data_IF_122699348881
#
_entry.id   IF_122699348881
#
_cell.length_a   1.000
_cell.length_b   1.000
_cell.length_c   1.000
_cell.angle_alpha   90.00
_cell.angle_beta   90.00
_cell.angle_gamma   90.00
#
_symmetry.space_group_name_H-M   'P 1'
#
loop_
_entity.id
_entity.type
_entity.pdbx_description
1 polymer ?
#
# COMPACT_ATOMS: atom_id res chain seq x y z
N UNK A 1 -40.00 -16.17 13.22
CA UNK A 1 -39.45 -15.04 13.44
C UNK A 1 -38.28 -14.98 13.30
N UNK A 2 -37.22 -16.09 14.23
CA UNK A 2 -35.57 -16.29 14.30
C UNK A 2 -34.94 -16.09 12.94
N UNK A 3 -35.64 -16.48 12.12
CA UNK A 3 -34.92 -16.84 10.82
C UNK A 3 -34.51 -15.67 9.98
N UNK A 4 -35.28 -14.69 10.40
CA UNK A 4 -34.88 -13.03 9.66
C UNK A 4 -33.61 -12.50 10.21
N UNK A 5 -33.06 -12.67 11.10
CA UNK A 5 -32.36 -12.31 12.27
C UNK A 5 -30.64 -12.29 12.11
N UNK A 6 -30.73 -13.85 11.70
CA UNK A 6 -29.38 -14.35 10.82
C UNK A 6 -29.04 -13.85 10.02
N UNK A 7 -29.49 -13.36 8.82
CA UNK A 7 -29.56 -12.93 6.95
C UNK A 7 -28.94 -11.29 7.66
N UNK A 8 -29.57 -10.25 8.56
CA UNK A 8 -29.05 -9.49 8.71
C UNK A 8 -27.45 -9.25 9.85
N UNK A 9 -27.58 -10.24 10.33
CA UNK A 9 -26.14 -10.40 11.05
C UNK A 9 -24.69 -10.64 10.22
N UNK A 10 -25.03 -11.57 8.63
CA UNK A 10 -24.27 -11.80 7.75
C UNK A 10 -23.77 -10.51 7.26
N UNK A 11 -24.95 -9.55 6.94
CA UNK A 11 -24.78 -8.30 6.10
C UNK A 11 -23.47 -7.45 6.96
N UNK A 12 -23.38 -7.07 7.99
CA UNK A 12 -22.64 -6.52 9.28
C UNK A 12 -20.90 -6.74 8.85
N UNK A 13 -20.75 -7.99 8.36
CA UNK A 13 -19.87 -8.84 8.66
C UNK A 13 -18.44 -8.56 7.47
N UNK A 14 -19.16 -7.79 6.28
CA UNK A 14 -18.94 -7.65 4.76
C UNK A 14 -18.13 -6.01 4.80
N UNK A 15 -17.48 -5.76 6.01
CA UNK A 15 -16.78 -4.52 5.80
C UNK A 15 -15.67 -4.72 4.81
N UNK A 16 -15.71 -3.78 4.05
CA UNK A 16 -14.15 -3.61 2.95
C UNK A 16 -12.74 -3.43 4.19
N UNK A 17 -12.27 -4.45 3.94
CA UNK A 17 -10.86 -3.81 4.51
C UNK A 17 -9.76 -2.72 4.41
N UNK A 18 -10.21 -1.47 5.31
CA UNK A 18 -9.70 -0.42 5.44
C UNK A 18 -8.32 -0.44 4.96
N UNK A 19 -7.95 0.91 3.99
CA UNK A 19 -6.92 1.22 3.08
C UNK A 19 -5.56 1.07 3.41
N UNK A 20 -4.64 0.38 3.86
CA UNK A 20 -3.71 0.67 4.44
C UNK A 20 -2.36 2.29 4.51
N UNK A 21 -1.94 2.57 5.00
CA UNK A 21 -0.59 3.65 4.72
C UNK A 21 0.26 3.42 5.06
N UNK A 22 1.48 4.47 4.16
CA UNK A 22 2.87 3.73 4.29
C UNK A 22 3.12 5.17 4.41
N UNK A 23 3.91 5.42 5.21
CA UNK A 23 4.84 6.82 5.20
C UNK A 23 6.19 6.80 4.20
N UNK A 24 6.41 7.48 2.74
CA UNK A 24 7.79 7.28 1.88
C UNK A 24 8.24 9.04 2.09
N UNK A 25 9.25 8.48 2.36
CA UNK A 25 10.28 9.22 2.19
C UNK A 25 11.55 8.98 1.07
N UNK A 26 11.60 10.38 0.42
CA UNK A 26 12.99 9.94 -0.98
C UNK A 26 13.40 11.47 -0.71
N UNK A 27 14.98 11.31 -0.33
CA UNK A 27 15.92 11.91 0.20
C UNK A 27 16.99 12.12 -1.24
N UNK A 28 17.75 13.05 -1.06
CA UNK A 28 18.90 13.07 -2.33
C UNK A 28 20.02 12.95 -1.73
N UNK A 29 21.66 12.59 -2.04
CA UNK A 29 22.67 12.24 -2.23
C UNK A 29 23.20 13.31 -1.18
N UNK A 30 22.81 14.41 -0.93
CA UNK A 30 23.26 15.04 -0.22
C UNK A 30 21.87 15.68 1.19
N UNK A 31 20.94 14.35 1.34
CA UNK A 31 20.61 14.18 2.51
C UNK A 31 19.08 15.28 2.60
N UNK A 32 19.17 16.04 1.55
CA UNK A 32 17.44 16.52 1.66
C UNK A 32 16.73 15.50 1.36
N UNK A 33 15.58 16.26 2.36
CA UNK A 33 14.13 15.15 2.08
C UNK A 33 13.45 15.84 1.14
N UNK A 34 13.43 15.05 -0.45
CA UNK A 34 12.65 15.87 -1.68
C UNK A 34 11.18 15.29 -1.59
N UNK A 35 11.13 14.44 -1.15
CA UNK A 35 9.23 14.05 -1.04
C UNK A 35 9.69 13.24 0.41
N UNK A 36 7.99 13.85 1.11
CA UNK A 36 7.36 13.52 2.36
C UNK A 36 6.13 13.37 2.23
N UNK A 37 5.67 12.24 1.81
CA UNK A 37 4.10 11.63 1.87
C UNK A 37 3.67 10.06 1.90
N UNK A 38 2.59 10.65 2.73
CA UNK A 38 1.82 9.17 2.73
C UNK A 38 1.28 8.81 1.25
N UNK A 39 1.69 7.31 1.45
CA UNK A 39 1.15 6.29 0.23
C UNK A 39 -0.31 5.94 0.79
N UNK A 40 -1.52 5.48 -0.12
CA UNK A 40 -2.84 4.98 0.36
C UNK A 40 -2.85 3.65 -0.16
N UNK A 41 -2.87 2.58 0.00
CA UNK A 41 -2.32 1.44 -0.55
C UNK A 41 -3.59 0.16 -0.26
N UNK A 42 -4.36 -0.23 -1.26
CA UNK A 42 -4.98 -1.62 -1.42
C UNK A 42 -4.37 -2.66 -0.91
N UNK A 43 -5.06 -3.16 0.24
CA UNK A 43 -4.33 -4.15 1.03
C UNK A 43 -4.20 -5.53 0.60
N UNK A 44 -5.23 -5.55 -0.67
CA UNK A 44 -5.14 -6.58 -2.09
C UNK A 44 -3.88 -7.25 -1.77
N UNK A 45 -3.07 -8.36 -1.88
CA UNK A 45 -1.82 -8.91 -2.33
C UNK A 45 -2.28 -9.45 -3.89
N UNK A 46 -2.13 -8.91 -4.69
CA UNK A 46 -1.94 -9.93 -6.16
C UNK A 46 -0.32 -10.46 -6.31
N UNK A 47 -0.42 -11.01 -7.86
CA UNK A 47 0.69 -11.34 -8.39
C UNK A 47 0.39 -10.28 -10.12
N UNK A 48 1.42 -9.54 -9.61
CA UNK A 48 1.97 -8.48 -11.12
C UNK A 48 2.31 -9.26 -12.15
N UNK A 49 2.10 -8.52 -13.46
CA UNK A 49 2.17 -9.53 -14.65
C UNK A 49 3.80 -10.08 -14.45
N UNK A 50 4.68 -9.52 -13.92
CA UNK A 50 5.67 -9.94 -14.14
C UNK A 50 6.37 -10.91 -12.91
N UNK A 51 5.28 -11.63 -12.69
CA UNK A 51 5.04 -12.94 -11.17
C UNK A 51 5.72 -12.29 -9.99
N UNK A 52 5.89 -10.98 -9.64
CA UNK A 52 5.87 -10.97 -8.31
C UNK A 52 4.80 -10.46 -7.57
N UNK A 53 4.65 -10.51 -6.09
CA UNK A 53 3.51 -9.90 -5.62
C UNK A 53 3.73 -8.40 -4.59
N UNK A 54 2.57 -7.59 -5.34
CA UNK A 54 2.18 -6.35 -5.15
C UNK A 54 1.00 -5.82 -4.59
N UNK A 55 0.85 -4.84 -4.06
CA UNK A 55 -0.30 -4.27 -3.77
C UNK A 55 -0.48 -2.61 -4.40
N UNK A 56 -1.62 -2.53 -4.77
CA UNK A 56 -2.02 -0.99 -5.16
C UNK A 56 -2.29 -0.16 -4.67
N UNK A 57 -1.40 1.16 -5.40
CA UNK A 57 -1.45 2.36 -4.84
C UNK A 57 -2.60 3.01 -4.97
N UNK A 58 -3.36 3.62 -4.13
CA UNK A 58 -4.79 4.06 -4.72
C UNK A 58 -4.90 5.55 -4.38
N UNK A 59 -4.15 6.14 -3.44
CA UNK A 59 -3.89 7.82 -3.42
C UNK A 59 -1.91 8.01 -2.84
N UNK A 60 -1.62 9.50 -2.78
CA UNK A 60 -0.61 9.68 -2.42
C UNK A 60 -1.28 11.14 -2.01
N UNK A 61 -0.22 11.37 -0.90
CA UNK A 61 -0.50 12.77 -0.33
C UNK A 61 0.43 13.51 0.35
N UNK A 62 1.13 14.47 0.52
CA UNK A 62 2.19 15.19 0.90
C UNK A 62 2.67 16.23 0.73
N UNK A 63 4.14 16.02 0.99
CA UNK A 63 5.27 17.17 -0.25
C UNK A 63 5.98 16.51 -0.51
N UNK A 64 6.45 17.29 -2.15
CA UNK A 64 7.49 17.26 -3.00
C UNK A 64 8.10 18.65 -2.88
N UNK A 65 9.29 18.91 -2.44
CA UNK A 65 10.36 20.46 -2.23
C UNK A 65 9.14 21.15 -1.74
N UNK A 66 8.57 21.04 -0.46
CA UNK A 66 7.32 21.70 0.12
C UNK A 66 6.51 22.13 -0.77
N UNK A 67 6.43 21.46 -2.01
CA UNK A 67 5.40 22.18 -2.74
C UNK A 67 4.02 20.68 -2.44
N UNK A 68 2.95 20.91 -2.33
CA UNK A 68 1.76 19.95 -2.28
C UNK A 68 1.68 18.93 -3.31
N UNK A 69 1.71 17.98 -3.01
CA UNK A 69 1.39 16.64 -4.23
C UNK A 69 -0.10 16.51 -3.94
N UNK A 70 -0.52 16.98 -5.34
CA UNK A 70 -2.62 16.60 -5.65
C UNK A 70 -2.96 15.88 -6.16
N UNK A 71 -2.22 14.78 -6.17
CA UNK A 71 -2.92 13.25 -6.99
C UNK A 71 -1.67 12.33 -7.16
N UNK A 72 -2.49 10.76 -7.49
CA UNK A 72 -1.56 10.18 -8.10
C UNK A 72 -1.51 10.98 -9.59
N UNK A 73 -0.56 10.18 -10.35
CA UNK A 73 -0.60 10.42 -12.05
C UNK A 73 -1.35 9.08 -12.38
N UNK A 74 -2.48 9.60 -13.38
CA UNK A 74 -3.08 8.75 -13.82
C UNK A 74 -1.91 7.10 -14.69
N UNK A 75 -2.04 6.01 -14.12
CA UNK A 75 -2.06 4.91 -14.68
C UNK A 75 -1.96 4.67 -16.29
N UNK A 76 -1.47 5.06 -17.35
CA UNK A 76 -1.35 5.01 -18.48
C UNK A 76 -0.88 3.67 -19.27
N UNK A 77 -1.70 2.84 -20.28
CA UNK A 77 -0.97 1.85 -20.79
C UNK A 77 -0.42 1.88 -21.97
N UNK A 78 1.63 1.77 -22.18
CA UNK A 78 1.64 1.77 -23.36
C UNK A 78 3.23 2.29 -23.23
N UNK A 79 3.95 3.59 -22.49
CA UNK A 79 4.74 4.21 -22.81
C UNK A 79 5.62 3.43 -21.07
N UNK A 80 6.75 4.00 -21.56
CA UNK A 80 7.87 2.88 -20.48
C UNK A 80 8.21 3.71 -19.35
N UNK A 81 7.62 5.32 -19.10
CA UNK A 81 7.78 6.00 -17.87
C UNK A 81 5.87 5.88 -17.52
N UNK A 82 5.17 5.30 -17.72
CA UNK A 82 3.42 5.01 -17.11
C UNK A 82 4.08 4.56 -15.74
N UNK A 83 3.52 5.06 -14.85
CA UNK A 83 3.72 4.47 -13.25
C UNK A 83 2.52 3.50 -13.33
N UNK A 84 2.81 1.93 -13.09
CA UNK A 84 1.61 1.07 -12.52
C UNK A 84 1.49 1.50 -11.57
N UNK A 85 1.83 2.00 -10.65
CA UNK A 85 1.06 2.56 -9.07
C UNK A 85 1.15 1.29 -8.12
N UNK A 86 2.19 0.24 -8.26
CA UNK A 86 2.45 -0.58 -6.96
C UNK A 86 3.23 -1.07 -6.53
N UNK A 87 3.02 -0.81 -5.27
CA UNK A 87 4.33 -1.33 -4.15
C UNK A 87 4.09 -3.05 -4.04
N UNK A 88 6.06 -3.41 -4.22
CA UNK A 88 6.20 -4.76 -4.77
C UNK A 88 6.60 -5.00 -2.84
N UNK A 89 6.27 -5.98 -2.81
CA UNK A 89 6.59 -6.86 -1.45
C UNK A 89 7.68 -7.38 -1.30
N UNK A 90 8.83 -7.84 -2.44
CA UNK A 90 9.16 -9.48 -2.24
C UNK A 90 10.71 -8.60 -2.72
N UNK A 91 10.94 -7.56 -2.76
CA UNK A 91 12.02 -6.78 -3.96
C UNK A 91 12.14 -5.04 -3.79
N UNK A 92 12.97 -4.89 -4.32
CA UNK A 92 12.47 -2.83 -4.45
C UNK A 92 10.94 -2.42 -4.20
N UNK A 93 10.68 -1.47 -4.35
CA UNK A 93 9.30 -1.01 -3.68
C UNK A 93 8.51 -0.76 -4.73
N UNK A 94 9.52 -0.08 -5.92
CA UNK A 94 8.83 0.28 -7.06
C UNK A 94 10.09 -0.44 -8.52
N UNK A 95 9.20 -0.69 -9.14
CA UNK A 95 10.00 -1.35 -10.84
C UNK A 95 10.46 0.21 -11.12
N UNK A 96 10.97 -0.32 -12.60
CA UNK A 96 10.97 0.72 -13.99
C UNK A 96 9.93 1.81 -14.14
N UNK A 97 8.59 1.51 -13.85
CA UNK A 97 7.43 1.91 -13.92
C UNK A 97 7.33 2.82 -13.41
N UNK A 98 7.21 2.62 -11.62
CA UNK A 98 7.44 2.84 -10.77
C UNK A 98 6.06 4.11 -10.14
N UNK A 99 6.27 4.70 -9.36
CA UNK A 99 5.25 5.40 -8.46
C UNK A 99 4.84 6.96 -9.09
N UNK A 100 4.18 7.51 -9.92
CA UNK A 100 3.48 8.71 -10.64
C UNK A 100 3.06 9.21 -9.52
N UNK A 101 3.21 10.40 -9.65
CA UNK A 101 2.02 12.02 -9.24
C UNK A 101 2.33 13.12 -9.78
N UNK A 102 1.59 14.05 -9.38
CA UNK A 102 1.49 15.50 -9.65
C UNK A 102 1.63 16.51 -8.21
N UNK A 103 2.13 17.72 -8.89
CA UNK A 103 2.69 18.32 -7.49
C UNK A 103 1.93 20.04 -8.03
N UNK A 104 1.12 20.60 -7.13
CA UNK A 104 0.97 22.39 -6.92
C UNK A 104 1.96 23.10 -7.68
N UNK A 105 1.14 23.96 -8.13
CA UNK A 105 2.17 24.85 -8.90
C UNK A 105 2.40 24.11 -10.17
N UNK A 106 2.64 23.06 -10.71
CA UNK A 106 3.23 22.85 -11.94
C UNK A 106 2.17 21.75 -12.87
N UNK A 107 2.61 21.99 -14.19
CA UNK A 107 2.09 21.10 -14.95
C UNK A 107 2.80 19.32 -15.07
N UNK A 108 4.00 19.10 -14.73
CA UNK A 108 4.60 18.14 -14.63
C UNK A 108 4.03 17.17 -14.25
N UNK A 109 4.48 15.99 -14.42
CA UNK A 109 4.33 14.69 -13.83
C UNK A 109 5.37 14.08 -13.61
N UNK A 110 5.70 13.88 -11.78
CA UNK A 110 6.65 13.32 -11.35
C UNK A 110 6.63 11.54 -11.41
N UNK A 111 7.63 10.99 -11.66
CA UNK A 111 7.50 9.58 -11.55
C UNK A 111 9.09 9.38 -10.68
N UNK A 112 8.43 8.36 -9.37
CA UNK A 112 9.37 7.41 -8.07
C UNK A 112 9.77 6.53 -9.22
N UNK A 113 10.92 6.06 -9.96
CA UNK A 113 10.98 5.07 -10.62
C UNK A 113 12.33 4.12 -10.13
N UNK A 114 12.62 2.91 -9.34
CA UNK A 114 13.71 2.43 -9.66
C UNK A 114 14.23 1.58 -10.74
N UNK A 115 15.56 2.07 -11.32
CA UNK A 115 15.93 1.87 -12.21
C UNK A 115 17.21 1.13 -11.94
N UNK A 116 16.65 -0.13 -12.68
CA UNK A 116 17.88 -1.50 -13.03
C UNK A 116 18.48 -0.63 -14.04
N UNK A 117 19.53 -0.36 -13.86
CA UNK A 117 20.65 0.07 -15.21
C UNK A 117 21.35 -1.38 -15.42
N UNK A 118 21.14 -2.25 -16.54
CA UNK A 118 22.10 -3.04 -17.28
C UNK A 118 22.90 -2.18 -17.91
N UNK A 119 24.41 -1.60 -17.26
CA UNK A 119 25.21 -1.10 -18.28
C UNK A 119 25.91 -2.01 -18.21
N UNK A 120 26.27 -2.62 -19.69
CA UNK A 120 26.98 -3.60 -20.24
C UNK A 120 28.87 -3.26 -19.35
N UNK A 121 29.77 -4.63 -19.43
CA UNK A 121 29.39 -5.39 -18.47
C UNK A 121 29.89 -5.97 -17.13
N UNK A 122 30.21 -5.37 -16.95
CA UNK A 122 31.01 -5.17 -15.23
C UNK A 122 30.07 -5.02 -14.24
N UNK A 123 29.11 -3.91 -14.37
CA UNK A 123 28.61 -3.24 -12.69
C UNK A 123 28.14 -3.80 -11.90
N UNK A 124 28.50 -3.82 -10.90
CA UNK A 124 27.56 -4.12 -9.41
C UNK A 124 26.10 -3.73 -9.12
N UNK A 125 24.85 -4.55 -9.30
CA UNK A 125 23.70 -4.34 -8.66
C UNK A 125 23.48 -3.22 -7.78
N UNK A 126 22.98 -2.20 -8.33
CA UNK A 126 22.97 -0.91 -6.96
C UNK A 126 21.64 -0.80 -7.08
N UNK A 127 20.75 -0.80 -6.53
CA UNK A 127 19.33 -0.29 -6.61
C UNK A 127 19.21 0.97 -6.31
N UNK A 128 19.26 1.70 -7.34
CA UNK A 128 19.45 3.42 -7.63
C UNK A 128 17.75 3.75 -8.10
N UNK A 129 17.06 4.70 -7.39
CA UNK A 129 16.33 5.29 -7.42
C UNK A 129 16.25 6.89 -8.16
N UNK A 130 15.76 7.11 -9.10
CA UNK A 130 15.61 8.24 -9.83
C UNK A 130 14.31 8.77 -9.65
N UNK A 131 14.45 10.14 -9.79
CA UNK A 131 13.28 10.94 -10.10
C UNK A 131 13.40 11.36 -11.83
N UNK A 132 12.21 10.86 -12.30
CA UNK A 132 11.94 11.50 -13.17
C UNK A 132 10.95 12.13 -13.73
N UNK A 133 11.20 13.37 -14.54
CA UNK A 133 10.56 14.26 -13.88
C UNK A 133 9.74 14.49 -15.68
N UNK A 134 8.54 14.48 -16.40
CA UNK A 134 7.67 14.74 -17.61
C UNK A 134 6.63 16.23 -17.65
N UNK A 135 7.02 16.78 -18.82
CA UNK A 135 6.47 17.91 -19.23
C UNK A 135 5.25 17.63 -20.11
N UNK A 136 3.80 17.56 -19.47
CA UNK A 136 2.71 17.34 -20.50
C UNK A 136 2.52 18.25 -21.41
N UNK A 137 3.03 19.58 -21.68
CA UNK A 137 2.95 20.54 -21.86
C UNK A 137 3.73 20.20 -23.42
N UNK A 138 4.96 19.83 -23.42
CA UNK A 138 5.50 19.78 -24.63
C UNK A 138 6.10 18.62 -25.05
N UNK A 139 6.00 17.49 -24.31
CA UNK A 139 6.22 15.98 -24.42
C UNK A 139 7.29 15.16 -24.40
N UNK A 140 8.34 16.81 -24.13
CA UNK A 140 9.63 16.15 -23.57
C UNK A 140 10.19 15.64 -22.11
N UNK A 141 10.27 14.68 -22.17
CA UNK A 141 10.83 14.02 -20.54
C UNK A 141 12.00 14.79 -20.57
N UNK A 142 12.15 15.80 -19.00
CA UNK A 142 13.66 15.71 -18.46
C UNK A 142 13.73 14.79 -17.18
N UNK A 143 15.13 14.37 -18.32
CA UNK A 143 15.72 13.09 -17.23
C UNK A 143 16.80 13.88 -16.36
N UNK A 144 15.87 14.25 -15.05
CA UNK A 144 16.61 14.73 -13.51
C UNK A 144 17.57 13.19 -12.68
N UNK A 145 18.52 12.99 -13.53
CA UNK A 145 18.92 11.89 -12.80
C UNK A 145 19.66 12.09 -11.70
N UNK A 146 18.98 12.18 -10.39
CA UNK A 146 19.31 11.87 -9.10
C UNK A 146 20.26 11.09 -8.59
N UNK A 147 21.43 10.01 -9.08
CA UNK A 147 22.18 9.15 -9.09
C UNK A 147 22.15 8.60 -7.18
N UNK A 148 21.98 8.00 -6.49
CA UNK A 148 22.04 6.79 -5.17
C UNK A 148 21.19 8.23 -4.46
N UNK A 149 19.80 8.16 -4.61
CA UNK A 149 18.60 8.62 -3.75
C UNK A 149 18.09 7.28 -2.82
N UNK A 150 17.79 8.16 -1.43
CA UNK A 150 17.11 6.57 -0.62
C UNK A 150 15.77 6.91 -0.62
N UNK A 151 15.67 6.29 -0.70
CA UNK A 151 13.59 5.78 -0.41
C UNK A 151 13.70 4.72 0.60
N UNK A 152 12.59 5.36 1.60
CA UNK A 152 12.41 4.28 2.78
C UNK A 152 10.62 4.69 2.70
N UNK A 153 10.27 3.47 3.04
CA UNK A 153 8.85 3.00 3.06
C UNK A 153 8.59 2.41 4.61
N UNK A 154 7.98 2.97 5.46
CA UNK A 154 7.75 2.30 7.00
C UNK A 154 6.15 2.22 6.83
N UNK A 155 5.31 1.48 7.35
CA UNK A 155 3.51 1.35 7.59
C UNK A 155 3.65 2.44 9.10
N UNK A 156 2.44 2.92 8.29
CA UNK A 156 2.30 4.71 9.06
C UNK A 156 1.21 3.91 10.44
N UNK A 157 0.51 3.02 9.82
CA UNK A 157 -0.65 2.26 10.51
C UNK A 157 -0.78 0.72 10.68
N UNK A 158 0.19 -0.28 11.20
CA UNK A 158 -0.50 -1.24 11.14
C UNK A 158 -1.67 -1.75 11.22
N UNK A 159 -2.23 -2.08 10.39
CA UNK A 159 -3.90 -2.55 10.42
C UNK A 159 -4.58 -2.97 11.38
N UNK A 160 -4.92 -1.85 12.45
CA UNK A 160 -5.38 -2.00 13.79
C UNK A 160 -6.54 -3.17 13.44
N UNK A 161 -6.77 -4.54 13.61
CA UNK A 161 -8.25 -4.83 13.48
C UNK A 161 -9.47 -4.01 13.78
N UNK A 162 -10.51 -4.21 12.28
CA UNK A 162 -11.27 -3.28 12.46
C UNK A 162 -12.47 -3.64 13.65
N UNK A 163 -13.20 -2.44 13.94
CA UNK A 163 -14.08 -2.76 15.69
C UNK A 163 -14.64 -3.95 15.08
N UNK A 164 -15.27 -4.40 14.02
CA UNK A 164 -15.45 -5.68 13.62
C UNK A 164 -15.15 -7.07 13.67
N UNK A 165 -13.82 -6.88 13.14
CA UNK A 165 -12.53 -7.74 14.13
C UNK A 165 -12.63 -8.06 15.69
N UNK A 166 -12.89 -6.83 15.88
CA UNK A 166 -12.38 -6.82 17.41
C UNK A 166 -14.38 -7.43 18.82
N UNK A 167 -15.51 -6.88 17.62
CA UNK A 167 -16.46 -7.52 17.84
C UNK A 167 -16.52 -8.85 17.70
N UNK A 168 -16.16 -9.45 16.44
CA UNK A 168 -15.59 -11.14 16.44
C UNK A 168 -15.43 -11.85 16.99
N UNK A 169 -14.05 -11.33 17.64
CA UNK A 169 -13.23 -12.10 18.32
C UNK A 169 -13.76 -11.87 19.90
N UNK A 170 -14.68 -10.72 20.57
CA UNK A 170 -15.31 -10.72 21.96
C UNK A 170 -16.37 -11.80 21.53
N UNK A 171 -17.32 -11.92 20.39
CA UNK A 171 -18.23 -12.74 20.47
C UNK A 171 -17.98 -13.99 20.21
N UNK A 172 -16.96 -14.38 19.67
CA UNK A 172 -16.23 -15.87 19.45
C UNK A 172 -16.03 -16.18 20.98
N UNK A 173 -14.97 -15.31 21.96
CA UNK A 173 -14.45 -15.32 23.28
C UNK A 173 -16.03 -15.72 24.25
N UNK A 174 -17.11 -15.27 23.61
CA UNK A 174 -18.24 -15.09 24.60
C UNK A 174 -19.19 -16.18 24.40
N UNK A 175 -18.94 -17.19 22.99
CA UNK A 175 -19.48 -17.83 22.67
C UNK A 175 -19.18 -19.66 23.28
N UNK A 176 -17.57 -19.43 23.44
CA UNK A 176 -16.89 -20.57 24.06
C UNK A 176 -17.04 -20.01 25.77
N UNK A 177 -17.22 -18.91 26.03
CA UNK A 177 -17.46 -19.25 27.13
C UNK A 177 -18.57 -19.40 27.84
N UNK A 178 -19.89 -19.18 27.58
CA UNK A 178 -21.09 -20.20 27.55
C UNK A 178 -21.25 -21.24 26.97
N UNK A 179 -20.80 -21.89 26.37
CA UNK A 179 -20.55 -23.54 25.85
C UNK A 179 -19.57 -23.63 27.35
N UNK A 180 -18.95 -23.28 27.81
CA UNK A 180 -18.08 -24.24 29.35
C UNK A 180 -18.92 -24.03 30.46
N UNK A 181 -19.94 -22.92 30.61
CA UNK A 181 -20.44 -22.58 31.49
C UNK A 181 -22.12 -23.60 31.54
N UNK A 182 -22.08 -24.74 30.54
CA UNK A 182 -22.91 -25.77 30.76
C UNK A 182 -23.35 -26.61 32.10
N UNK A 183 -24.11 -26.50 33.38
CA UNK A 183 -23.83 -27.02 34.10
C UNK A 183 -23.91 -28.67 34.07
N UNK A 184 -22.54 -29.31 34.45
CA UNK A 184 -22.94 -30.75 34.20
C UNK A 184 -23.81 -31.62 34.94
N UNK A 185 -24.84 -31.61 33.96
CA UNK A 185 -26.27 -32.22 34.99
C UNK A 185 -25.44 -33.71 35.36
N UNK A 186 -26.05 -33.31 36.75
CA UNK A 186 -25.52 -34.55 37.81
C UNK A 186 -26.44 -35.50 37.77
N UNK A 187 -25.92 -36.66 37.09
CA UNK A 187 -27.07 -37.75 37.33
C UNK A 187 -27.14 -37.76 38.73
N UNK A 188 -28.22 -37.85 39.01
CA UNK A 188 -28.32 -38.65 40.56
C UNK A 188 -28.91 -39.79 40.50
N UNK A 189 -28.22 -40.48 40.71
CA UNK A 189 -28.18 -42.09 40.88
C UNK A 189 -28.86 -42.58 42.07
N UNK A 190 -30.05 -42.50 41.60
CA UNK A 190 -30.50 -43.36 42.39
C UNK A 190 -30.42 -44.45 43.23
N UNK A 191 -29.93 -44.13 44.22
CA UNK A 191 -29.23 -45.62 45.03
C UNK A 191 -31.11 -46.09 45.80
N UNK A 192 -31.47 -47.63 45.20
CA UNK A 192 -32.47 -48.14 45.87
C UNK A 192 -32.71 -48.25 47.41
#
# INVERSE_FOLDING_TARGET
>A
MLRNLAVLLLCLLAAPAGAATMNLTYSTQNGRNLIDAVLTVDPAVFTAPDGRRAMRITGITGTRNLSAITGLAPASPGDFFDPNQLYFLDDAPFDNMGLGFTVAGTTRLYNLIAYQSTIWPSDVFTNEFTEITWSRDDGYAEYVSQRSARVALSPLIAAVPEPSAWLLMLLGFAAIGLQLRRPATRAQRQVA
#
